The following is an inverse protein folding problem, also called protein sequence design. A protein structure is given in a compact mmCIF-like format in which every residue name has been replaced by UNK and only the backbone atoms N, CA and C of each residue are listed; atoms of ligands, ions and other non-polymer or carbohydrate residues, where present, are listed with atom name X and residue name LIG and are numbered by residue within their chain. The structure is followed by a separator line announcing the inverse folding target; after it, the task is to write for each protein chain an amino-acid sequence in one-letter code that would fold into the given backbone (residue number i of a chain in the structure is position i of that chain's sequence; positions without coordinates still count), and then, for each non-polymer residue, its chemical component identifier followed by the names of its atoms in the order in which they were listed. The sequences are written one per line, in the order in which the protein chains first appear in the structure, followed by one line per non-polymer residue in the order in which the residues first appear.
data_IF_346834470797
#
_entry.id   IF_346834470797
#
_cell.length_a   1.000
_cell.length_b   1.000
_cell.length_c   1.000
_cell.angle_alpha   90.00
_cell.angle_beta   90.00
_cell.angle_gamma   90.00
#
_symmetry.space_group_name_H-M   'P 1'
#
loop_
_entity.id
_entity.type
_entity.pdbx_description
1 polymer ?
#
# COMPACT_ATOMS: atom_id res chain seq x y z
N UNK A 1 11.14 19.08 6.46
CA UNK A 1 11.88 20.70 5.42
C UNK A 1 11.24 21.70 5.71
N UNK A 2 12.06 22.48 5.82
CA UNK A 2 11.06 23.99 5.26
C UNK A 2 11.35 24.80 3.96
N UNK A 3 10.00 25.10 4.03
CA UNK A 3 9.73 26.45 2.60
C UNK A 3 9.35 27.06 3.43
N UNK A 4 10.33 28.53 3.23
CA UNK A 4 9.21 29.62 3.52
C UNK A 4 9.12 30.34 5.19
N UNK A 5 10.14 28.94 5.85
CA UNK A 5 9.88 29.33 7.21
C UNK A 5 8.75 28.06 7.68
N UNK A 6 7.83 27.48 6.57
CA UNK A 6 6.90 26.69 6.73
C UNK A 6 7.09 24.94 6.68
N UNK A 7 6.82 24.22 7.26
CA UNK A 7 7.16 22.97 7.67
C UNK A 7 6.43 22.36 6.31
N UNK A 8 6.55 21.69 5.21
CA UNK A 8 6.87 20.97 4.06
C UNK A 8 7.06 19.56 3.68
N UNK A 9 6.23 18.69 3.41
CA UNK A 9 6.88 17.28 2.61
C UNK A 9 8.14 17.40 1.87
N UNK A 10 8.95 17.20 1.63
CA UNK A 10 10.22 16.42 0.96
C UNK A 10 10.19 15.23 0.21
N UNK A 11 10.50 14.97 -0.86
CA UNK A 11 11.00 13.81 -1.47
C UNK A 11 12.01 12.81 -0.79
N UNK A 12 11.99 12.06 -0.67
CA UNK A 12 13.30 10.93 -0.56
C UNK A 12 13.74 10.53 -1.73
N UNK A 13 15.11 10.02 -2.05
CA UNK A 13 15.48 9.75 -3.43
C UNK A 13 15.80 8.36 -2.58
N UNK A 14 15.23 7.23 -3.17
CA UNK A 14 15.61 5.99 -3.40
C UNK A 14 16.81 5.49 -4.06
N UNK A 15 17.84 5.05 -3.57
CA UNK A 15 19.17 4.46 -4.25
C UNK A 15 18.92 3.52 -5.08
N UNK A 16 19.26 3.16 -5.75
CA UNK A 16 19.54 1.88 -6.55
C UNK A 16 17.93 1.47 -7.36
N UNK A 17 17.28 2.98 -8.09
CA UNK A 17 16.60 2.24 -8.68
C UNK A 17 16.65 1.97 -9.70
N UNK A 18 16.33 1.29 -10.71
CA UNK A 18 15.91 0.64 -11.45
C UNK A 18 15.08 1.84 -12.43
N UNK A 19 14.89 3.02 -12.68
CA UNK A 19 14.45 3.65 -13.44
C UNK A 19 14.80 3.53 -14.92
N UNK A 20 13.83 3.08 -15.43
CA UNK A 20 13.87 3.55 -17.12
C UNK A 20 13.41 4.70 -17.91
N UNK A 21 13.91 5.30 -18.42
CA UNK A 21 13.35 5.84 -19.43
C UNK A 21 12.13 5.56 -20.88
N UNK A 22 12.16 4.37 -21.19
CA UNK A 22 11.28 3.99 -22.32
C UNK A 22 10.12 2.71 -21.72
N UNK A 23 9.55 2.33 -22.84
CA UNK A 23 8.39 1.44 -22.42
C UNK A 23 9.03 0.22 -21.76
N UNK A 24 10.35 -0.67 -22.45
CA UNK A 24 10.55 -1.40 -22.22
C UNK A 24 11.98 -1.69 -20.87
N UNK A 25 11.89 -0.21 -19.72
CA UNK A 25 12.21 -0.68 -18.54
C UNK A 25 11.23 -0.21 -17.80
N UNK A 26 9.88 -0.89 -18.01
CA UNK A 26 9.28 -0.58 -16.69
C UNK A 26 9.14 -2.05 -15.85
N UNK A 27 9.37 -2.11 -14.60
CA UNK A 27 9.40 -3.23 -14.11
C UNK A 27 8.77 -4.43 -14.28
N UNK A 28 7.58 -4.31 -14.38
CA UNK A 28 6.61 -5.53 -14.72
C UNK A 28 7.11 -6.09 -16.50
N UNK A 29 7.51 -5.52 -17.44
CA UNK A 29 7.82 -5.99 -18.17
C UNK A 29 9.54 -6.48 -18.11
N UNK A 30 10.00 -6.03 -17.66
CA UNK A 30 11.40 -6.29 -17.24
C UNK A 30 11.65 -7.83 -16.37
N UNK A 31 10.62 -7.74 -15.32
CA UNK A 31 9.92 -8.88 -15.05
C UNK A 31 9.28 -9.60 -15.43
N UNK A 32 8.48 -9.95 -16.91
CA UNK A 32 7.81 -10.86 -17.86
C UNK A 32 9.00 -11.14 -18.51
N UNK A 33 9.72 -10.25 -18.95
CA UNK A 33 11.25 -10.73 -19.83
C UNK A 33 11.81 -11.52 -19.23
N UNK A 34 11.86 -11.84 -17.43
CA UNK A 34 12.71 -12.43 -16.79
C UNK A 34 14.56 -11.81 -16.18
N UNK A 35 14.48 -10.54 -16.68
CA UNK A 35 15.45 -9.74 -16.07
C UNK A 35 15.79 -9.20 -14.74
N UNK A 36 14.18 -9.77 -13.99
CA UNK A 36 13.65 -9.68 -12.74
C UNK A 36 12.98 -10.78 -12.14
N UNK A 37 13.63 -11.46 -11.25
CA UNK A 37 12.54 -12.78 -10.77
C UNK A 37 11.57 -12.42 -9.81
N UNK A 38 10.29 -12.44 -10.96
CA UNK A 38 9.10 -12.02 -9.93
C UNK A 38 8.47 -12.71 -8.59
N UNK A 39 9.00 -14.10 -8.66
CA UNK A 39 8.89 -14.72 -7.33
C UNK A 39 9.14 -13.74 -6.05
N UNK A 40 10.63 -13.26 -6.26
CA UNK A 40 10.93 -12.38 -5.04
C UNK A 40 10.22 -11.09 -4.78
N UNK A 41 9.57 -10.80 -5.96
CA UNK A 41 8.89 -9.76 -5.64
C UNK A 41 7.26 -10.02 -5.18
N UNK A 42 7.15 -11.23 -5.30
CA UNK A 42 5.70 -11.83 -5.15
C UNK A 42 5.57 -11.65 -3.37
N UNK A 43 6.01 -11.80 -2.51
CA UNK A 43 5.50 -11.56 -1.44
C UNK A 43 5.73 -10.50 -0.70
N UNK A 44 6.59 -9.26 -1.45
CA UNK A 44 5.89 -8.08 -0.93
C UNK A 44 5.00 -7.42 -1.35
N UNK A 45 4.28 -8.16 -2.34
CA UNK A 45 3.35 -7.08 -3.30
C UNK A 45 2.31 -8.03 -2.37
N UNK A 46 2.56 -8.92 -1.92
CA UNK A 46 0.87 -9.58 -1.67
C UNK A 46 1.00 -8.88 -0.10
N UNK A 47 2.18 -8.49 0.45
CA UNK A 47 2.05 -7.23 1.75
C UNK A 47 1.34 -6.20 1.37
N UNK A 48 1.73 -5.54 -0.04
CA UNK A 48 1.35 -4.27 0.09
C UNK A 48 -0.01 -4.29 -0.61
N UNK A 49 -0.38 -5.27 -1.42
CA UNK A 49 -2.00 -5.67 -1.54
C UNK A 49 -2.84 -5.64 -0.40
N UNK A 50 -2.68 -5.96 0.83
CA UNK A 50 -3.03 -6.13 2.16
C UNK A 50 -3.00 -4.76 2.59
N UNK A 51 -2.33 -4.18 2.85
CA UNK A 51 -2.50 -2.88 3.40
C UNK A 51 -2.93 -1.79 2.27
N UNK A 52 -3.01 -1.75 1.05
CA UNK A 52 -3.84 -1.07 0.30
C UNK A 52 -5.35 -1.52 0.55
N UNK A 53 -5.65 -2.16 0.63
CA UNK A 53 -7.09 -2.57 0.84
C UNK A 53 -7.65 -2.50 2.30
N UNK A 54 -7.18 -2.82 3.15
CA UNK A 54 -7.15 -2.25 4.60
C UNK A 54 -7.12 -0.77 4.32
N UNK A 55 -6.25 0.31 3.50
CA UNK A 55 -6.41 1.74 3.72
C UNK A 55 -6.88 2.05 2.49
N UNK A 56 -7.90 1.38 1.62
CA UNK A 56 -8.92 1.73 1.26
C UNK A 56 -8.15 2.08 -0.32
N UNK A 57 -6.87 2.09 -0.71
CA UNK A 57 -6.48 2.56 -1.39
C UNK A 57 -6.64 2.27 -3.11
N UNK A 58 -7.02 3.17 -3.94
CA UNK A 58 -7.83 2.97 -4.54
C UNK A 58 -6.56 3.13 -6.02
N UNK A 59 -5.91 3.24 -5.57
CA UNK A 59 -4.80 4.64 -6.75
C UNK A 59 -3.64 3.37 -7.09
N UNK A 60 -3.53 2.30 -6.43
CA UNK A 60 -2.35 1.82 -6.51
C UNK A 60 -2.27 1.32 -8.10
N UNK A 61 -1.21 1.64 -9.04
CA UNK A 61 -1.44 1.65 -10.63
C UNK A 61 0.49 1.00 -10.30
N UNK A 62 0.41 0.43 -11.79
CA UNK A 62 2.08 -0.16 -11.60
C UNK A 62 3.40 1.09 -11.37
N UNK A 63 3.23 2.01 -11.81
CA UNK A 63 4.25 3.08 -11.46
C UNK A 63 4.02 3.83 -10.27
N UNK A 64 3.22 3.01 -9.17
CA UNK A 64 3.48 3.47 -7.83
C UNK A 64 4.31 2.51 -6.86
N UNK A 65 4.87 1.48 -7.93
CA UNK A 65 5.83 1.27 -7.26
C UNK A 65 7.62 1.42 -7.82
N UNK A 66 8.22 1.50 -6.86
CA UNK A 66 9.77 1.16 -6.97
C UNK A 66 9.84 0.32 -6.53
N UNK A 67 10.72 -0.44 -8.11
CA UNK A 67 11.68 -1.54 -7.98
C UNK A 67 13.20 -1.03 -7.84
N UNK A 68 13.88 -1.77 -6.58
CA UNK A 68 15.25 -1.21 -6.88
C UNK A 68 16.03 -3.10 -6.81
N UNK A 69 17.38 -3.11 -7.60
CA UNK A 69 18.31 -4.08 -7.03
C UNK A 69 18.80 -4.66 -5.77
N UNK A 70 19.10 -5.45 -5.52
CA UNK A 70 19.85 -5.90 -4.18
C UNK A 70 21.08 -6.43 -4.38
N UNK A 71 21.38 -7.23 -3.52
CA UNK A 71 23.06 -7.81 -3.53
C UNK A 71 22.13 -9.35 -3.93
N UNK A 72 21.06 -9.51 -3.76
CA UNK A 72 20.24 -10.53 -3.81
C UNK A 72 18.83 -10.86 -4.58
N UNK A 73 18.75 -10.48 -6.04
CA UNK A 73 17.31 -10.17 -6.86
C UNK A 73 16.82 -8.88 -6.81
N UNK A 74 15.94 -8.33 -6.60
CA UNK A 74 15.06 -7.39 -6.68
C UNK A 74 13.88 -7.20 -5.19
N UNK A 75 14.08 -5.90 -4.67
CA UNK A 75 12.51 -5.42 -4.34
C UNK A 75 11.93 -4.70 -4.56
N UNK A 76 10.46 -4.64 -4.15
CA UNK A 76 9.75 -3.67 -4.46
C UNK A 76 9.57 -2.87 -3.11
N UNK A 77 9.23 -1.23 -3.97
CA UNK A 77 8.75 -0.76 -2.70
C UNK A 77 7.26 0.28 -2.94
N UNK A 78 5.82 -0.21 -2.26
CA UNK A 78 4.89 1.03 -2.56
C UNK A 78 5.44 2.44 -2.13
N UNK A 79 4.80 3.36 -3.21
CA UNK A 79 4.92 4.75 -2.87
C UNK A 79 3.52 4.94 -3.25
N UNK A 80 3.21 6.46 -2.98
CA UNK A 80 2.17 7.66 -3.44
C UNK A 80 0.93 7.03 -2.79
N UNK A 81 0.46 7.53 -1.18
CA UNK A 81 -0.55 7.09 -0.96
C UNK A 81 -1.51 7.96 -0.76
N UNK A 82 -1.38 9.09 -1.83
CA UNK A 82 -2.16 10.27 -1.43
C UNK A 82 -3.91 10.13 -1.42
N UNK A 83 -3.97 9.28 -2.61
CA UNK A 83 -5.53 8.24 -2.69
C UNK A 83 -5.98 7.55 -1.92
N UNK A 84 -5.22 7.41 -0.50
CA UNK A 84 -5.53 6.14 0.47
C UNK A 84 -6.56 6.86 1.73
N UNK A 85 -7.03 6.13 2.60
CA UNK A 85 -7.21 6.10 3.73
C UNK A 85 -8.11 7.64 4.36
N UNK A 86 -7.64 8.64 4.87
CA UNK A 86 -7.98 9.97 4.73
C UNK A 86 -8.73 10.58 3.57
N UNK A 87 -8.47 10.04 2.17
CA UNK A 87 -8.43 10.83 1.24
C UNK A 87 -10.05 10.19 1.29
N UNK A 88 -10.40 9.17 1.29
CA UNK A 88 -11.68 8.66 1.21
C UNK A 88 -12.73 9.26 2.39
N UNK A 89 -12.10 9.42 3.48
CA UNK A 89 -12.87 9.92 4.55
C UNK A 89 -13.40 8.93 5.46
N UNK A 90 -13.75 8.77 7.01
CA UNK A 90 -14.81 7.87 7.48
C UNK A 90 -16.19 7.82 7.36
N UNK A 91 -16.74 7.29 7.68
CA UNK A 91 -16.09 5.64 7.42
C UNK A 91 -15.42 5.13 6.15
N UNK A 92 -14.60 4.37 6.31
CA UNK A 92 -13.92 4.04 4.78
C UNK A 92 -15.23 3.29 3.97
N UNK A 93 -15.23 3.67 2.79
CA UNK A 93 -15.96 2.68 1.68
C UNK A 93 -15.65 1.01 1.97
N UNK A 94 -16.75 0.26 1.62
CA UNK A 94 -16.66 -1.25 2.01
C UNK A 94 -15.77 -1.74 0.70
N UNK A 95 -14.96 -2.70 1.08
CA UNK A 95 -14.57 -4.13 0.28
C UNK A 95 -15.43 -4.91 -0.18
N UNK A 96 -14.97 -5.13 -1.65
CA UNK A 96 -13.91 -5.33 -2.72
C UNK A 96 -14.00 -3.83 -3.08
N UNK A 97 -13.09 -3.92 -3.35
CA UNK A 97 -12.46 -2.15 -4.25
C UNK A 97 -13.41 -2.17 -5.34
N UNK A 98 -14.18 -0.94 -5.96
CA UNK A 98 -14.95 -1.33 -7.29
C UNK A 98 -14.23 -1.52 -8.77
N UNK A 99 -14.57 -2.32 -9.34
CA UNK A 99 -13.80 -2.70 -10.74
C UNK A 99 -13.00 -1.85 -11.51
N UNK A 100 -13.31 -0.84 -11.32
CA UNK A 100 -12.55 0.52 -11.97
C UNK A 100 -11.58 1.08 -11.50
N UNK A 101 -11.30 0.80 -10.09
CA UNK A 101 -10.05 1.68 -8.97
C UNK A 101 -8.76 0.82 -10.05
N UNK A 102 -7.69 1.82 -10.01
CA UNK A 102 -6.39 1.48 -10.28
C UNK A 102 -5.99 0.05 -10.36
N UNK A 103 -5.96 0.36 -8.21
CA UNK A 103 -6.12 -1.49 -7.61
C UNK A 103 -5.79 -2.42 -8.51
N UNK A 104 -7.40 -2.49 -8.55
CA UNK A 104 -8.15 -4.25 -8.92
C UNK A 104 -7.46 -4.01 -10.65
N UNK A 105 -7.41 -3.37 -11.24
CA UNK A 105 -6.70 -2.83 -12.72
C UNK A 105 -5.32 -3.89 -12.34
N UNK A 106 -4.56 -3.17 -12.05
CA UNK A 106 -3.51 -3.00 -11.77
C UNK A 106 -3.24 -5.04 -11.20
N UNK A 107 -3.76 -5.56 -10.25
CA UNK A 107 -3.77 -6.68 -9.29
C UNK A 107 -4.35 -7.53 -10.77
N UNK A 108 -5.45 -7.40 -11.75
CA UNK A 108 -5.69 -8.23 -12.34
C UNK A 108 -4.70 -8.27 -13.53
N UNK A 109 -3.91 -7.42 -14.02
CA UNK A 109 -3.27 -7.58 -14.57
C UNK A 109 -1.76 -8.56 -14.40
N UNK A 110 -0.97 -7.79 -13.34
CA UNK A 110 -0.23 -8.71 -12.68
C UNK A 110 -0.48 -10.26 -13.12
N UNK A 111 -1.94 -10.87 -12.36
CA UNK A 111 -2.37 -11.76 -12.41
C UNK A 111 -2.28 -12.63 -13.28
N UNK A 112 -2.39 -12.12 -14.52
CA UNK A 112 -2.58 -12.34 -16.26
C UNK A 112 -1.14 -12.86 -16.62
N UNK A 113 -0.20 -11.66 -16.37
CA UNK A 113 0.93 -12.30 -16.63
C UNK A 113 1.76 -12.99 -15.83
N UNK A 114 1.50 -12.90 -14.72
CA UNK A 114 2.47 -13.99 -13.72
C UNK A 114 2.02 -14.83 -13.30
N UNK A 115 0.43 -14.90 -13.61
CA UNK A 115 -0.25 -16.20 -12.55
C UNK A 115 -0.93 -16.21 -11.43
N UNK A 116 -1.45 -16.84 -10.51
CA UNK A 116 -1.07 -16.67 -9.27
C UNK A 116 0.20 -16.76 -8.45
N UNK A 117 0.57 -15.30 -7.74
CA UNK A 117 1.38 -15.04 -7.02
C UNK A 117 1.26 -14.88 -5.45
N UNK A 118 -0.01 -14.58 -4.88
CA UNK A 118 -0.34 -14.28 -4.01
C UNK A 118 0.25 -15.02 -2.58
N UNK A 119 0.86 -14.56 -1.75
CA UNK A 119 1.58 -15.37 -0.74
C UNK A 119 0.46 -14.78 0.42
N UNK A 120 -0.53 -16.59 0.02
CA UNK A 120 -1.42 -15.77 1.50
C UNK A 120 -0.97 -15.71 2.95
N UNK A 121 0.24 -16.24 3.47
CA UNK A 121 0.78 -15.93 4.65
C UNK A 121 1.41 -14.72 5.09
N UNK A 122 1.82 -13.63 4.03
CA UNK A 122 2.15 -12.76 3.96
C UNK A 122 1.33 -11.53 3.99
N UNK A 123 0.29 -11.71 3.84
CA UNK A 123 -1.33 -11.10 3.93
C UNK A 123 -1.32 -11.55 5.25
N UNK A 124 -1.51 -12.20 5.83
CA UNK A 124 -1.54 -12.51 7.13
C UNK A 124 -0.97 -12.47 8.15
N UNK A 125 0.21 -12.19 7.65
CA UNK A 125 1.41 -11.27 8.53
C UNK A 125 1.27 -9.97 8.73
N UNK A 126 0.65 -9.21 7.76
CA UNK A 126 0.47 -7.59 7.84
C UNK A 126 -1.05 -7.51 8.61
N UNK A 127 -2.20 -8.44 7.93
CA UNK A 127 -3.24 -8.21 9.03
C UNK A 127 -3.01 -8.62 10.45
N UNK A 128 -2.60 -9.29 10.86
CA UNK A 128 -1.64 -9.27 12.64
C UNK A 128 -0.85 -8.21 12.70
N UNK A 129 0.03 -7.80 11.70
CA UNK A 129 0.84 -6.55 12.18
C UNK A 129 -0.13 -5.10 12.59
N UNK A 130 -1.41 -5.31 11.72
CA UNK A 130 -2.27 -4.11 12.09
C UNK A 130 -2.89 -4.56 12.83
N UNK A 131 -3.54 -5.52 13.59
CA UNK A 131 -4.31 -5.86 14.50
C UNK A 131 -3.43 -5.60 15.94
N UNK A 132 -2.00 -5.79 15.76
CA UNK A 132 -1.10 -5.38 17.27
C UNK A 132 -0.48 -3.51 17.09
N UNK A 133 -1.04 -3.01 15.76
CA UNK A 133 -0.73 -1.31 15.86
C UNK A 133 -1.85 -0.60 17.16
N UNK A 134 -1.38 0.04 18.20
CA UNK A 134 -2.09 0.31 19.39
C UNK A 134 -2.80 1.82 18.80
N UNK A 135 -3.85 2.72 19.57
CA UNK A 135 -4.21 3.80 19.29
C UNK A 135 -2.45 4.71 19.48
N UNK A 136 -2.23 4.51 20.19
CA UNK A 136 -0.94 5.16 21.01
C UNK A 136 -0.17 5.47 20.51
N UNK A 137 0.17 4.54 19.28
CA UNK A 137 1.50 4.58 18.49
C UNK A 137 0.85 5.88 17.33
N UNK A 138 -0.34 5.23 16.89
CA UNK A 138 -1.03 5.96 15.44
C UNK A 138 -0.82 7.77 16.14
N UNK A 139 -1.05 8.11 17.41
CA UNK A 139 -1.10 9.29 18.22
C UNK A 139 -0.02 9.69 18.26
N UNK A 140 1.32 8.88 18.66
CA UNK A 140 2.84 8.84 18.28
C UNK A 140 2.90 9.45 16.73
N UNK A 141 2.38 9.17 16.01
CA UNK A 141 2.75 9.43 14.78
C UNK A 141 1.88 10.60 14.24
N UNK A 142 0.88 11.35 14.40
CA UNK A 142 0.46 12.31 14.51
C UNK A 142 1.50 13.72 15.04
N UNK A 143 2.01 13.05 16.32
CA UNK A 143 2.44 14.24 16.86
C UNK A 143 3.97 14.42 16.30
N UNK A 144 4.60 13.67 15.41
CA UNK A 144 5.90 13.76 14.65
C UNK A 144 5.58 14.87 13.41
N UNK A 145 4.20 14.73 13.31
CA UNK A 145 4.10 15.83 11.90
C UNK A 145 3.55 17.24 12.53
N UNK A 146 3.88 18.50 11.72
CA UNK A 146 3.43 19.62 12.11
C UNK A 146 1.90 20.04 12.52
N UNK A 147 1.90 20.31 13.90
CA UNK A 147 0.56 20.64 14.67
C UNK A 147 -0.38 20.92 14.34
N UNK A 148 -0.51 21.79 12.58
CA UNK A 148 -1.10 22.81 11.41
C UNK A 148 -1.55 21.73 10.69
N UNK A 149 -1.03 20.54 10.41
CA UNK A 149 -1.33 19.73 8.82
C UNK A 149 -2.41 18.92 9.17
N UNK A 150 -2.99 18.87 10.46
CA UNK A 150 -4.03 17.55 10.72
C UNK A 150 -5.15 18.11 11.95
N UNK A 151 -6.21 18.87 11.38
CA UNK A 151 -7.17 19.18 12.46
C UNK A 151 -7.33 18.96 13.61
N UNK A 152 -8.12 19.30 14.66
CA UNK A 152 -8.35 18.52 15.60
C UNK A 152 -9.06 17.08 15.79
N UNK A 153 -10.54 17.40 14.87
CA UNK A 153 -11.65 16.83 14.65
C UNK A 153 -11.20 15.56 13.75
N UNK A 154 -9.98 15.59 12.31
CA UNK A 154 -9.82 15.00 12.00
C UNK A 154 -8.66 13.99 12.68
N UNK A 155 -8.02 14.33 13.94
CA UNK A 155 -6.84 13.75 14.64
C UNK A 155 -8.05 12.44 15.84
N UNK A 156 -9.39 13.38 15.74
CA UNK A 156 -10.27 12.31 16.67
C UNK A 156 -11.23 11.19 16.00
N UNK A 157 -11.17 11.66 14.44
CA UNK A 157 -11.61 10.77 13.76
C UNK A 157 -10.71 9.51 13.72
N UNK A 158 -9.40 9.78 13.24
CA UNK A 158 -8.39 8.90 13.24
C UNK A 158 -8.39 7.83 14.30
N UNK A 159 -8.37 8.51 15.16
CA UNK A 159 -7.99 7.63 16.77
C UNK A 159 -9.16 6.72 16.97
N UNK A 160 -10.53 7.09 16.22
CA UNK A 160 -11.83 6.70 17.06
C UNK A 160 -12.39 5.47 16.55
N UNK A 161 -11.71 5.94 14.82
CA UNK A 161 -11.72 4.93 13.86
C UNK A 161 -10.64 3.39 14.24
N UNK A 162 -9.36 3.84 14.85
CA UNK A 162 -8.52 3.05 15.08
C UNK A 162 -8.61 1.73 16.38
N UNK A 163 -9.34 2.22 17.31
CA UNK A 163 -9.94 2.31 18.54
C UNK A 163 -11.49 1.24 18.05
N UNK A 164 -12.34 1.40 16.83
CA UNK A 164 -13.31 0.80 16.83
C UNK A 164 -13.02 -0.81 15.99
N UNK A 165 -14.60 -1.11 16.56
CA UNK A 165 -14.43 -2.58 15.86
C UNK A 165 -14.14 -2.33 14.46
N UNK A 166 -14.74 -1.75 13.76
CA UNK A 166 -14.72 -1.27 12.37
C UNK A 166 -13.41 -1.78 11.80
N UNK A 167 -12.20 -1.10 12.20
CA UNK A 167 -10.62 -1.50 11.95
C UNK A 167 -10.28 -3.29 11.64
N UNK A 168 -11.27 -3.63 13.24
CA UNK A 168 -10.81 -5.48 13.05
C UNK A 168 -11.95 -5.91 12.28
N UNK A 169 -12.82 -5.45 11.86
CA UNK A 169 -14.02 -6.32 10.73
C UNK A 169 -13.37 -5.79 9.46
N UNK A 170 -13.27 -5.02 9.27
CA UNK A 170 -11.68 -4.78 7.91
C UNK A 170 -10.78 -5.51 8.01
N UNK A 171 -9.94 -5.39 8.86
CA UNK A 171 -8.73 -6.23 9.15
C UNK A 171 -9.02 -8.05 8.17
N UNK A 172 -10.35 -8.51 9.31
CA UNK A 172 -11.04 -9.75 8.85
C UNK A 172 -10.99 -9.74 7.16
N UNK A 173 -12.07 -8.89 6.80
CA UNK A 173 -12.66 -8.79 5.24
C UNK A 173 -10.97 -8.61 4.88
N UNK A 174 -10.39 -8.09 4.54
CA UNK A 174 -9.38 -7.95 3.43
C UNK A 174 -8.37 -9.56 3.87
N UNK A 175 -8.24 -10.46 5.05
CA UNK A 175 -7.75 -11.25 4.91
C UNK A 175 -8.60 -12.66 4.40
N UNK A 176 -10.07 -12.88 4.45
CA UNK A 176 -11.09 -13.32 3.98
C UNK A 176 -10.84 -13.65 2.60
N UNK A 177 -11.26 -12.25 1.83
CA UNK A 177 -11.36 -11.63 0.62
C UNK A 177 -10.22 -11.73 -0.04
N UNK A 178 -9.13 -11.68 0.09
CA UNK A 178 -7.75 -12.21 -0.94
C UNK A 178 -8.14 -14.01 -0.49
N UNK A 179 -8.22 -14.30 0.60
CA UNK A 179 -8.13 -15.74 0.69
C UNK A 179 -9.14 -16.69 -0.04
N UNK A 180 -10.59 -16.00 -0.49
CA UNK A 180 -11.17 -16.51 -1.14
C UNK A 180 -11.37 -16.11 -2.41
N UNK A 181 -10.78 -15.16 -2.91
CA UNK A 181 -11.04 -14.30 -3.98
C UNK A 181 -11.76 -13.54 -4.40
N UNK A 182 -12.09 -13.43 -3.48
CA UNK A 182 -12.99 -12.01 -3.36
C UNK A 182 -12.74 -10.68 -3.78
N UNK A 183 -11.64 -10.12 -3.19
CA UNK A 183 -10.91 -9.14 -3.56
C UNK A 183 -9.90 -9.14 -4.71
N UNK A 184 -10.04 -10.06 -5.38
CA UNK A 184 -8.80 -9.73 -6.68
C UNK A 184 -9.40 -9.73 -8.07
#
# INVERSE_FOLDING_TARGET
MKNNGQDCFGSRWESGVETGTGPVDFWWVRAHAGDIDFSLLAPTLSRILAFDLFVHNVDRHLRNYIVRKQNFGHTVIAMDYSQAWLWNGFPLPPIPLHSSAKTVIALRFLLKLFGHFIVQAQVEHVCKKLTEIKSSQILQIIHEQPASWLTKSRKDDIISWWESADRLARIKQVEEGIKNGSCL
#
